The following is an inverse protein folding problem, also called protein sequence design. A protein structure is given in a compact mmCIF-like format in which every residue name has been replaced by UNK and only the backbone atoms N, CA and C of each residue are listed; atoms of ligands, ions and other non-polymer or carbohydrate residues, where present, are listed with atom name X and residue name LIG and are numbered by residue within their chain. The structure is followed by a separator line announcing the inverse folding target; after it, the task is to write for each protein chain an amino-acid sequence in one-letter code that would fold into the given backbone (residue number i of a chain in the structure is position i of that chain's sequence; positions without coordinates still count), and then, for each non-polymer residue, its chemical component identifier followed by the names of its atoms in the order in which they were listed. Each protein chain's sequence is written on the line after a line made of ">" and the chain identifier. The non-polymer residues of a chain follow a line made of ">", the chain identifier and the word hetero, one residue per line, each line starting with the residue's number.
data_IF_718997887776
#
_entry.id   IF_718997887776
#
_cell.length_a   1.000
_cell.length_b   1.000
_cell.length_c   1.000
_cell.angle_alpha   90.00
_cell.angle_beta   90.00
_cell.angle_gamma   90.00
#
_symmetry.space_group_name_H-M   'P 1'
#
loop_
_entity.id
_entity.type
_entity.pdbx_description
1 polymer ?
#
# COMPACT_ATOMS: atom_id res chain seq x y z
N UNK A 1 -6.62 -1.87 -23.09
CA UNK A 1 -5.72 -3.08 -22.27
C UNK A 1 -5.37 -4.66 -23.00
N UNK A 2 -4.38 -5.06 -22.74
CA UNK A 2 -4.19 -6.12 -22.93
C UNK A 2 -4.42 -7.22 -21.85
N UNK A 3 -5.13 -8.17 -21.92
CA UNK A 3 -5.27 -8.78 -20.71
C UNK A 3 -4.32 -10.12 -20.94
N UNK A 4 -3.86 -10.50 -20.28
CA UNK A 4 -2.99 -11.76 -20.31
C UNK A 4 -3.03 -13.04 -19.99
N UNK A 5 -4.33 -13.33 -18.96
CA UNK A 5 -4.71 -14.59 -18.15
C UNK A 5 -6.39 -14.40 -18.77
N UNK A 6 -6.91 -15.26 -18.41
CA UNK A 6 -8.50 -15.29 -18.27
C UNK A 6 -8.98 -14.84 -17.10
N UNK A 7 -7.94 -15.19 -15.76
CA UNK A 7 -8.40 -14.32 -14.38
C UNK A 7 -7.82 -13.25 -14.62
N UNK A 8 -7.43 -12.59 -15.27
CA UNK A 8 -8.13 -10.79 -15.39
C UNK A 8 -9.28 -10.46 -15.80
N UNK A 9 -9.75 -11.20 -16.16
CA UNK A 9 -10.92 -11.38 -17.23
C UNK A 9 -12.44 -11.66 -15.91
N UNK A 10 -11.91 -12.85 -15.48
CA UNK A 10 -12.69 -13.31 -13.91
C UNK A 10 -12.33 -12.62 -12.75
N UNK A 11 -13.09 -11.58 -12.42
CA UNK A 11 -13.17 -10.63 -10.85
C UNK A 11 -12.83 -11.28 -10.00
N UNK A 12 -11.58 -10.88 -8.87
CA UNK A 12 -11.27 -11.58 -8.04
C UNK A 12 -12.40 -12.56 -7.17
N UNK A 13 -12.41 -13.12 -6.62
CA UNK A 13 -12.85 -13.49 -4.83
C UNK A 13 -13.23 -12.55 -4.00
N UNK A 14 -14.60 -12.08 -3.84
CA UNK A 14 -14.41 -11.06 -3.18
C UNK A 14 -15.86 -11.06 -2.28
N UNK A 15 -16.06 -10.10 -1.27
CA UNK A 15 -17.90 -9.69 -0.44
C UNK A 15 -17.92 -8.59 -1.76
N UNK A 16 -19.25 -8.58 -1.92
CA UNK A 16 -19.78 -7.57 -3.41
C UNK A 16 -19.69 -6.48 -2.32
N UNK A 17 -20.45 -5.60 -3.46
CA UNK A 17 -20.88 -5.30 -4.53
C UNK A 17 -19.84 -5.15 -5.66
N UNK A 18 -18.65 -4.65 -5.01
CA UNK A 18 -17.80 -4.01 -6.72
C UNK A 18 -16.70 -4.42 -6.48
N UNK A 19 -15.79 -5.14 -7.63
CA UNK A 19 -14.25 -4.88 -7.34
C UNK A 19 -14.07 -4.19 -7.75
N UNK A 20 -13.98 -2.75 -7.80
CA UNK A 20 -13.53 -1.43 -7.96
C UNK A 20 -13.05 -0.81 -6.57
N UNK A 21 -14.33 -0.72 -5.75
CA UNK A 21 -14.55 0.00 -4.39
C UNK A 21 -15.26 -1.32 -3.24
N UNK A 22 -15.08 -2.13 -3.75
CA UNK A 22 -14.93 -3.37 -2.13
C UNK A 22 -13.77 -4.26 -2.54
N UNK A 23 -13.03 -5.08 -4.02
CA UNK A 23 -11.89 -5.70 -3.50
C UNK A 23 -10.84 -4.70 -3.66
N UNK A 24 -10.63 -3.91 -4.45
CA UNK A 24 -9.50 -2.84 -4.60
C UNK A 24 -9.96 -2.10 -3.71
N UNK A 25 -10.37 -1.32 -2.72
CA UNK A 25 -10.59 -0.85 -1.42
C UNK A 25 -10.19 -1.38 -0.28
N UNK A 26 -10.67 -2.65 -0.29
CA UNK A 26 -9.61 -3.99 0.89
C UNK A 26 -8.03 -4.07 0.78
N UNK A 27 -7.50 -4.28 -0.37
CA UNK A 27 -6.26 -4.40 -1.08
C UNK A 27 -5.68 -2.83 -0.38
N UNK A 28 -6.16 -1.83 -1.04
CA UNK A 28 -5.49 -0.44 -0.61
C UNK A 28 -5.45 -0.36 0.82
N UNK A 29 -6.39 -0.73 2.03
CA UNK A 29 -6.01 -0.61 2.92
C UNK A 29 -5.03 -1.85 3.74
N UNK A 30 -4.93 -3.07 3.36
CA UNK A 30 -3.91 -3.84 3.23
C UNK A 30 -2.92 -3.92 3.46
N UNK A 31 -2.08 -3.27 1.80
CA UNK A 31 -1.45 -2.62 1.87
C UNK A 31 -0.71 -1.61 2.86
N UNK A 32 -1.76 -0.32 3.05
CA UNK A 32 -1.66 0.69 3.81
C UNK A 32 -0.99 -0.13 5.40
N UNK A 33 -1.54 -0.96 5.60
CA UNK A 33 -1.42 -1.91 7.26
C UNK A 33 0.10 -2.38 7.02
N UNK A 34 0.51 -3.24 6.16
CA UNK A 34 1.85 -3.93 5.26
C UNK A 34 2.50 -2.85 5.89
N UNK A 35 2.17 -1.46 5.32
CA UNK A 35 2.80 -0.16 5.19
C UNK A 35 3.14 0.26 6.83
N UNK A 36 2.43 0.33 7.58
CA UNK A 36 2.55 0.38 8.71
C UNK A 36 3.50 -0.40 9.25
N UNK A 37 2.91 -1.65 8.94
CA UNK A 37 3.83 -2.91 10.09
C UNK A 37 2.82 -3.46 10.93
N UNK A 38 2.08 -3.11 11.72
CA UNK A 38 1.09 -3.00 12.79
C UNK A 38 -0.15 -2.67 12.69
N UNK A 39 -1.46 -2.65 13.85
CA UNK A 39 -2.24 -2.20 14.09
C UNK A 39 -1.95 -0.30 14.66
N UNK A 40 -2.88 0.57 13.68
CA UNK A 40 -2.67 1.69 13.89
C UNK A 40 -3.63 1.82 14.99
N UNK A 41 -3.85 2.72 16.05
CA UNK A 41 -4.73 2.93 16.71
C UNK A 41 -5.65 4.61 16.32
N UNK A 42 -5.34 5.00 15.39
CA UNK A 42 -5.75 6.13 14.32
C UNK A 42 -5.83 6.19 13.48
N UNK A 43 -6.85 6.22 12.44
CA UNK A 43 -7.00 6.05 10.79
C UNK A 43 -8.10 7.63 10.48
N UNK A 44 -7.53 8.14 9.56
CA UNK A 44 -7.69 9.01 8.86
C UNK A 44 -7.60 8.68 7.33
N UNK A 45 -9.03 8.34 6.96
CA UNK A 45 -9.06 8.02 5.44
C UNK A 45 -10.07 9.29 4.55
N UNK A 46 -9.18 9.73 3.99
CA UNK A 46 -9.78 11.06 2.94
C UNK A 46 -9.78 9.97 1.61
N UNK A 47 -11.69 10.73 1.06
CA UNK A 47 -11.71 9.74 -0.13
C UNK A 47 -12.31 10.74 -1.43
N UNK A 48 -11.88 10.48 -2.80
CA UNK A 48 -12.00 11.15 -3.61
C UNK A 48 -12.53 10.75 -4.67
N UNK A 49 -13.13 12.04 -5.55
CA UNK A 49 -13.80 11.50 -6.60
C UNK A 49 -15.20 10.49 -6.58
N UNK A 50 -15.33 9.20 -7.00
CA UNK A 50 -16.50 8.55 -7.28
C UNK A 50 -16.37 7.65 -5.64
N UNK A 51 -15.08 7.40 -5.19
CA UNK A 51 -15.27 7.11 -3.64
C UNK A 51 -15.75 8.23 -2.49
N UNK A 52 -15.36 9.33 -3.09
CA UNK A 52 -16.35 10.23 -2.15
C UNK A 52 -17.24 9.98 -2.13
N UNK A 53 -17.88 9.77 -3.81
CA UNK A 53 -19.71 10.18 -3.97
C UNK A 53 -20.05 8.89 -3.06
N UNK A 54 -19.65 7.49 -3.36
CA UNK A 54 -20.62 6.33 -3.46
C UNK A 54 -19.97 5.60 -1.93
N UNK A 55 -18.89 5.45 -1.13
CA UNK A 55 -18.19 5.11 -0.54
C UNK A 55 -19.50 4.16 0.37
N UNK A 56 -20.24 4.66 0.96
CA UNK A 56 -20.99 4.02 1.66
C UNK A 56 -22.43 3.18 0.95
N UNK A 57 -22.38 3.24 -0.29
CA UNK A 57 -23.60 2.75 -1.29
C UNK A 57 -22.66 1.10 -1.65
N UNK A 58 -21.59 1.36 -1.96
CA UNK A 58 -20.49 -0.10 -2.41
C UNK A 58 -19.81 0.05 -1.44
N UNK A 59 -19.65 0.10 -0.02
CA UNK A 59 -19.11 -0.31 0.55
C UNK A 59 -17.65 -0.10 0.74
N UNK A 60 -17.32 0.68 0.40
CA UNK A 60 -16.08 1.39 0.14
C UNK A 60 -15.08 1.79 1.83
N UNK A 61 -15.62 1.99 2.67
CA UNK A 61 -15.40 2.07 4.13
C UNK A 61 -14.76 1.04 4.72
N UNK A 62 -16.18 0.29 4.69
CA UNK A 62 -16.07 -1.23 5.40
C UNK A 62 -14.69 -2.18 4.53
N UNK A 63 -14.47 -1.86 3.25
CA UNK A 63 -13.52 -2.63 2.57
C UNK A 63 -12.08 -1.95 2.99
N UNK A 64 -12.29 -0.91 2.98
CA UNK A 64 -10.63 0.18 3.26
C UNK A 64 -10.14 -0.46 4.88
N UNK A 65 -11.42 -0.12 5.97
CA UNK A 65 -11.01 -0.51 7.42
C UNK A 65 -10.67 -2.28 7.46
N UNK A 66 -11.61 -2.91 6.52
CA UNK A 66 -11.32 -4.59 6.80
C UNK A 66 -10.03 -4.97 5.96
N UNK A 67 -9.49 -4.11 4.88
CA UNK A 67 -7.94 -4.17 4.72
C UNK A 67 -7.22 -3.65 6.03
N UNK A 68 -7.20 -2.71 6.91
CA UNK A 68 -6.33 -2.03 7.47
C UNK A 68 -6.44 -3.16 8.54
N UNK A 69 -7.19 -4.30 9.19
CA UNK A 69 -7.70 -4.83 9.81
C UNK A 69 -6.90 -6.18 9.17
N UNK A 70 -6.50 -6.34 8.03
CA UNK A 70 -5.66 -7.27 7.91
C UNK A 70 -6.65 -8.35 7.07
N UNK A 71 -7.87 -7.98 6.75
CA UNK A 71 -8.74 -9.28 6.22
C UNK A 71 -8.73 -9.04 4.32
N UNK A 72 -8.19 -10.11 4.11
CA UNK A 72 -8.57 -10.30 2.55
C UNK A 72 -9.78 -10.14 1.92
N UNK A 73 -9.90 -9.98 0.69
CA UNK A 73 -11.58 -9.45 0.05
C UNK A 73 -12.18 -10.18 -0.07
N UNK A 74 -12.39 -11.55 0.40
CA UNK A 74 -13.52 -12.67 0.37
C UNK A 74 -13.67 -12.55 2.07
N UNK A 75 -13.25 -12.09 2.83
CA UNK A 75 -13.22 -12.19 4.55
C UNK A 75 -14.93 -11.54 5.10
N UNK A 76 -15.60 -12.65 5.36
CA UNK A 76 -17.32 -12.74 5.61
C UNK A 76 -17.49 -11.62 6.90
N UNK A 77 -15.99 -11.13 7.66
CA UNK A 77 -15.87 -9.70 8.17
C UNK A 77 -15.93 -8.16 7.98
N UNK A 78 -15.81 -8.33 6.32
CA UNK A 78 -15.37 -7.03 5.92
C UNK A 78 -16.47 -5.96 6.25
N UNK A 79 -18.17 -6.30 6.00
CA UNK A 79 -18.76 -5.54 6.16
C UNK A 79 -19.34 -4.97 7.75
N UNK A 80 -18.78 -5.80 8.77
CA UNK A 80 -17.86 -5.28 10.13
C UNK A 80 -16.94 -4.83 10.53
N UNK A 81 -16.16 -4.25 9.68
CA UNK A 81 -14.80 -4.17 9.94
C UNK A 81 -14.77 -2.78 10.98
N UNK A 82 -15.89 -1.54 10.62
CA UNK A 82 -16.17 -0.46 11.33
C UNK A 82 -16.02 -0.88 13.18
N UNK A 83 -17.31 -1.63 13.02
CA UNK A 83 -17.66 -2.47 14.15
C UNK A 83 -16.34 -2.73 15.34
N UNK A 84 -15.76 -3.85 14.18
CA UNK A 84 -14.45 -4.52 14.79
C UNK A 84 -13.13 -3.66 14.77
N UNK A 85 -13.35 -2.58 14.15
CA UNK A 85 -12.35 -1.51 14.26
C UNK A 85 -12.32 -1.10 15.90
N UNK A 86 -13.41 -0.30 15.77
CA UNK A 86 -13.85 0.09 17.55
C UNK A 86 -13.68 -0.61 18.41
N UNK A 87 -14.15 -1.97 18.41
CA UNK A 87 -14.16 -2.99 19.42
C UNK A 87 -12.49 -3.80 20.10
N UNK A 88 -11.46 -3.01 18.89
CA UNK A 88 -10.11 -3.29 19.00
C UNK A 88 -9.29 -2.06 18.99
N UNK A 89 -10.35 -0.68 19.42
CA UNK A 89 -9.89 0.59 20.00
C UNK A 89 -9.03 1.26 18.42
N UNK A 90 -9.38 1.08 17.74
CA UNK A 90 -9.08 1.92 16.65
C UNK A 90 -10.12 3.22 16.19
N UNK A 91 -9.65 4.50 16.80
CA UNK A 91 -10.42 5.51 16.08
C UNK A 91 -10.42 5.65 14.39
N UNK A 92 -11.59 5.54 13.75
CA UNK A 92 -11.58 5.92 12.11
C UNK A 92 -12.34 7.01 11.98
N UNK A 93 -11.73 8.00 11.28
CA UNK A 93 -12.48 9.20 10.59
C UNK A 93 -12.67 8.93 9.26
N UNK A 94 -13.78 9.48 8.51
CA UNK A 94 -13.93 9.82 6.64
C UNK A 94 -13.72 10.93 6.55
N UNK A 95 -13.11 11.47 5.38
CA UNK A 95 -13.16 12.98 5.15
C UNK A 95 -13.68 12.86 3.65
N UNK A 96 -14.51 13.11 3.03
CA UNK A 96 -14.81 13.73 1.27
C UNK A 96 -14.34 14.61 1.14
N UNK A 97 -13.24 14.63 0.26
CA UNK A 97 -12.37 15.21 -0.44
C UNK A 97 -13.09 16.27 -2.00
N UNK A 98 -13.26 17.17 -2.04
CA UNK A 98 -13.63 18.36 -3.28
C UNK A 98 -12.34 17.97 -4.54
N UNK A 99 -11.16 17.95 -3.86
CA UNK A 99 -10.13 17.82 -5.12
C UNK A 99 -10.36 17.18 -5.87
N UNK A 100 -10.08 17.47 -7.39
CA UNK A 100 -9.75 16.64 -8.58
C UNK A 100 -8.38 16.09 -8.39
N UNK A 101 -8.71 14.51 -8.38
CA UNK A 101 -7.09 13.62 -8.87
C UNK A 101 -7.31 12.85 -10.18
N UNK A 102 -6.06 12.27 -10.13
CA UNK A 102 -6.15 12.03 -11.60
C UNK A 102 -6.72 10.59 -11.96
N UNK A 103 -7.29 9.89 -10.60
CA UNK A 103 -7.91 8.78 -10.84
C UNK A 103 -9.19 9.04 -9.93
N UNK A 104 -10.31 8.57 -9.95
CA UNK A 104 -11.45 8.94 -9.20
C UNK A 104 -11.31 8.14 -8.35
N UNK A 105 -11.11 6.99 -8.26
CA UNK A 105 -11.25 5.88 -7.39
C UNK A 105 -9.86 6.08 -6.35
N UNK A 106 -9.94 7.05 -5.75
CA UNK A 106 -8.53 7.79 -4.74
C UNK A 106 -9.18 7.47 -3.53
N UNK A 107 -7.82 6.61 -2.30
CA UNK A 107 -7.82 6.96 -1.46
C UNK A 107 -6.59 7.41 -0.57
N UNK A 108 -6.83 8.23 0.50
CA UNK A 108 -5.65 9.14 0.75
C UNK A 108 -5.79 8.20 2.29
N UNK A 109 -4.89 7.36 2.60
CA UNK A 109 -5.12 6.49 4.08
C UNK A 109 -3.73 7.19 5.06
N UNK A 110 -4.30 7.84 6.17
CA UNK A 110 -3.37 8.41 7.25
C UNK A 110 -2.99 7.66 8.41
N UNK A 111 -2.15 7.11 9.09
CA UNK A 111 -2.67 5.96 9.80
C UNK A 111 -1.38 6.48 10.99
N UNK A 112 -1.90 6.33 12.44
CA UNK A 112 -0.81 6.42 13.56
C UNK A 112 -1.22 5.23 14.44
N UNK A 113 0.42 5.26 15.27
CA UNK A 113 0.02 4.75 16.89
C UNK A 113 0.31 5.48 17.95
N UNK A 114 0.79 7.04 17.79
CA UNK A 114 1.14 7.79 18.61
C UNK A 114 2.58 7.92 18.87
N UNK A 115 3.28 7.12 18.30
CA UNK A 115 4.82 7.09 17.74
C UNK A 115 5.26 7.24 16.51
N UNK A 116 4.82 6.25 15.54
CA UNK A 116 5.07 6.33 14.16
C UNK A 116 3.44 7.26 13.19
N UNK A 117 3.62 7.68 12.63
CA UNK A 117 2.93 8.14 11.16
C UNK A 117 3.24 7.89 10.06
N UNK A 118 2.24 7.28 9.32
CA UNK A 118 2.76 7.04 7.91
C UNK A 118 0.86 7.57 6.90
N UNK A 119 1.53 8.30 5.92
CA UNK A 119 0.47 8.51 4.91
C UNK A 119 0.18 7.67 3.69
N UNK A 120 -0.38 7.14 2.97
CA UNK A 120 -0.67 6.24 1.97
C UNK A 120 -1.75 6.92 1.06
N UNK A 121 -1.30 6.82 -0.65
CA UNK A 121 -1.91 7.30 -1.54
C UNK A 121 -2.43 6.12 -2.41
N UNK A 122 -3.74 5.71 -2.67
CA UNK A 122 -3.83 4.57 -3.38
C UNK A 122 -5.09 4.63 -4.10
N UNK A 123 -4.77 3.94 -5.55
CA UNK A 123 -5.43 4.15 -6.25
C UNK A 123 -6.19 3.19 -7.11
N UNK A 124 -7.84 2.67 -7.05
CA UNK A 124 -8.19 1.39 -7.75
C UNK A 124 -8.65 1.70 -9.16
N UNK A 125 -7.74 0.81 -9.90
CA UNK A 125 -7.91 0.78 -11.49
C UNK A 125 -8.98 0.00 -11.75
N UNK A 126 -10.15 -0.90 -11.20
CA UNK A 126 -10.75 -1.19 -11.17
C UNK A 126 -10.48 -3.02 -11.53
N UNK A 127 -11.62 -3.99 -11.53
CA UNK A 127 -11.07 -5.15 -11.45
C UNK A 127 -10.75 -5.97 -10.28
N UNK A 128 -10.80 -5.18 -9.11
CA UNK A 128 -10.20 -5.89 -8.01
C UNK A 128 -8.32 -5.05 -8.25
N UNK A 129 -7.84 -4.81 -9.51
CA UNK A 129 -6.59 -4.15 -9.59
C UNK A 129 -6.23 -2.63 -8.38
N UNK A 130 -5.05 -2.63 -8.42
CA UNK A 130 -4.95 -1.37 -7.20
C UNK A 130 -3.14 -0.89 -7.71
N UNK A 131 -3.20 0.37 -6.98
CA UNK A 131 -1.69 0.76 -7.37
C UNK A 131 -1.69 2.07 -6.01
N UNK A 132 -0.29 1.83 -5.46
CA UNK A 132 0.26 2.73 -4.64
C UNK A 132 0.79 4.02 -5.49
N UNK A 133 0.25 5.22 -5.12
CA UNK A 133 0.97 5.79 -6.32
C UNK A 133 1.22 7.08 -5.18
N UNK A 134 1.58 7.01 -3.51
CA UNK A 134 2.36 8.03 -2.97
C UNK A 134 2.55 7.18 -1.62
N UNK A 135 4.29 7.31 -0.93
CA UNK A 135 3.97 6.91 0.63
C UNK A 135 4.41 8.52 1.12
N UNK A 136 4.24 8.94 2.02
CA UNK A 136 4.85 9.52 3.12
C UNK A 136 4.89 10.99 2.10
N UNK A 137 4.49 11.48 0.99
CA UNK A 137 4.23 12.58 -0.04
C UNK A 137 5.42 12.18 -1.02
N UNK A 138 6.51 10.98 -0.69
CA UNK A 138 7.02 10.12 -2.52
C UNK A 138 5.92 9.57 -3.17
N UNK A 139 6.15 10.07 -4.34
CA UNK A 139 5.55 9.90 -5.55
C UNK A 139 6.14 8.31 -5.80
N UNK A 140 5.39 7.15 -6.03
CA UNK A 140 5.18 5.98 -6.49
C UNK A 140 4.99 5.30 -7.68
N UNK A 141 6.04 5.04 -8.48
CA UNK A 141 5.29 4.71 -9.98
C UNK A 141 6.05 3.06 -10.20
N UNK A 142 4.96 2.74 -9.36
CA UNK A 142 5.42 0.81 -9.37
C UNK A 142 4.29 -0.02 -10.46
N UNK A 143 4.64 -0.81 -11.30
CA UNK A 143 3.66 -1.44 -12.21
C UNK A 143 2.71 -2.21 -11.15
N UNK A 144 3.22 -2.44 -10.49
CA UNK A 144 2.39 -3.28 -9.44
C UNK A 144 2.06 -4.89 -9.97
N UNK A 145 2.62 -5.27 -11.10
CA UNK A 145 2.40 -6.64 -11.26
C UNK A 145 3.70 -7.41 -11.15
N UNK A 146 4.94 -6.86 -10.27
CA UNK A 146 5.67 -7.94 -9.94
C UNK A 146 6.13 -7.79 -8.13
N UNK A 147 6.43 -8.28 -7.61
CA UNK A 147 6.87 -8.54 -6.79
C UNK A 147 7.75 -7.22 -6.38
N UNK A 148 7.84 -6.24 -4.82
CA UNK A 148 8.37 -4.94 -4.74
C UNK A 148 8.88 -5.03 -3.47
N UNK A 149 9.59 -4.31 -3.25
CA UNK A 149 10.25 -3.92 -1.73
C UNK A 149 10.38 -1.78 -1.83
N UNK A 150 10.07 -0.89 -0.79
CA UNK A 150 10.24 -0.08 -0.08
C UNK A 150 11.19 -0.23 0.81
N UNK A 151 11.70 0.67 0.47
CA UNK A 151 13.36 1.13 0.87
C UNK A 151 13.28 2.83 1.81
N UNK A 152 12.72 2.69 3.04
CA UNK A 152 12.87 4.34 3.35
C UNK A 152 14.83 4.24 3.87
N UNK A 153 15.24 5.42 3.62
CA UNK A 153 16.83 5.59 3.83
C UNK A 153 17.23 6.78 4.17
N UNK A 154 18.20 7.23 4.67
CA UNK A 154 18.82 8.70 4.46
C UNK A 154 19.93 8.78 3.18
N UNK A 155 19.46 10.11 2.51
CA UNK A 155 20.04 9.87 1.23
C UNK A 155 21.59 10.42 1.57
N UNK A 156 22.72 9.43 1.63
CA UNK A 156 23.48 9.20 1.86
C UNK A 156 24.89 8.74 0.96
N UNK A 157 26.33 8.90 0.72
CA UNK A 157 26.79 7.82 -0.16
C UNK A 157 26.76 6.54 0.18
N UNK A 158 26.51 5.74 -1.04
CA UNK A 158 26.97 4.28 -0.49
C UNK A 158 25.55 3.41 -0.18
N UNK A 159 24.03 4.42 0.10
CA UNK A 159 22.84 3.90 0.69
C UNK A 159 22.64 2.54 -0.63
N UNK A 160 22.28 3.43 -1.86
CA UNK A 160 21.56 2.35 -2.76
C UNK A 160 22.61 1.17 -3.16
N UNK A 161 23.90 1.63 -3.24
CA UNK A 161 25.10 0.25 -3.81
C UNK A 161 24.81 -0.68 -2.56
N UNK A 162 24.96 -0.73 -1.05
CA UNK A 162 25.10 -1.44 0.14
C UNK A 162 23.16 -2.51 -1.02
N UNK A 163 22.57 -1.47 -0.77
CA UNK A 163 20.90 -2.57 -0.92
C UNK A 163 21.28 -3.40 -2.38
N UNK A 164 21.63 -2.83 -3.40
CA UNK A 164 22.04 -3.46 -4.86
C UNK A 164 22.56 -4.73 -4.28
N UNK A 165 23.75 -4.50 -3.64
CA UNK A 165 24.87 -5.46 -3.02
C UNK A 165 24.32 -6.54 -2.39
N UNK A 166 22.95 -6.41 -1.59
CA UNK A 166 22.33 -7.48 -0.81
C UNK A 166 21.60 -8.20 -1.79
N UNK A 167 20.78 -7.33 -2.95
CA UNK A 167 20.23 -8.50 -3.85
C UNK A 167 20.92 -9.29 -4.62
N UNK A 168 21.76 -9.01 -5.30
CA UNK A 168 23.17 -9.56 -5.90
C UNK A 168 23.48 -10.52 -5.38
N UNK A 169 24.31 -10.29 -3.82
CA UNK A 169 24.42 -11.99 -3.13
C UNK A 169 23.58 -12.91 -3.05
N UNK A 170 22.42 -12.76 -3.31
CA UNK A 170 21.31 -13.50 -2.97
C UNK A 170 20.38 -13.75 -4.46
N UNK A 171 21.48 -13.62 -5.44
CA UNK A 171 20.78 -13.43 -6.95
C UNK A 171 19.46 -13.18 -7.42
N UNK A 172 19.22 -12.15 -6.85
CA UNK A 172 17.98 -11.41 -6.85
C UNK A 172 17.79 -10.26 -8.08
N UNK A 173 17.23 -10.17 -9.36
CA UNK A 173 17.21 -9.79 -10.32
C UNK A 173 16.06 -8.32 -10.13
N UNK A 174 16.31 -7.29 -10.84
CA UNK A 174 15.70 -5.96 -10.55
C UNK A 174 15.28 -5.43 -12.05
N UNK A 175 13.82 -5.91 -12.06
CA UNK A 175 12.96 -5.60 -13.38
C UNK A 175 12.93 -4.43 -13.56
N UNK A 176 12.85 -2.94 -12.25
CA UNK A 176 12.17 -1.97 -12.18
C UNK A 176 13.04 -0.96 -10.39
N UNK A 177 13.42 -0.39 -10.79
CA UNK A 177 14.25 0.77 -9.72
C UNK A 177 14.03 1.88 -9.92
N UNK A 178 13.17 2.95 -9.04
CA UNK A 178 13.81 4.50 -9.02
C UNK A 178 13.59 4.81 -7.25
N UNK A 179 14.06 6.14 -7.33
CA UNK A 179 14.51 6.70 -6.09
C UNK A 179 14.07 8.31 -6.19
N UNK A 180 13.18 8.49 -5.10
CA UNK A 180 12.82 9.81 -4.75
C UNK A 180 12.85 10.28 -3.54
N UNK A 181 13.37 11.52 -3.32
CA UNK A 181 14.13 12.57 -2.27
C UNK A 181 13.37 13.40 -2.57
N UNK A 182 12.58 14.07 -0.86
CA UNK A 182 12.04 15.07 -1.32
C UNK A 182 12.88 16.39 -1.01
N UNK A 183 14.16 16.28 -0.11
CA UNK A 183 15.04 16.97 0.15
C UNK A 183 16.67 16.57 -0.45
N UNK A 184 17.51 17.07 -0.72
CA UNK A 184 18.83 16.30 -0.51
C UNK A 184 19.53 15.93 0.79
N UNK A 185 20.21 14.96 0.85
CA UNK A 185 20.77 14.86 2.14
C UNK A 185 20.00 14.40 3.52
N UNK A 186 18.53 14.23 2.87
CA UNK A 186 17.24 13.97 3.84
C UNK A 186 17.05 12.39 3.88
N UNK A 187 15.65 12.11 4.28
CA UNK A 187 15.18 10.91 4.04
C UNK A 187 14.73 10.80 2.77
N UNK A 188 14.83 9.52 1.70
CA UNK A 188 14.54 8.96 0.59
C UNK A 188 13.75 7.85 0.80
N UNK A 189 13.08 7.43 -0.70
CA UNK A 189 11.97 6.09 -0.58
C UNK A 189 13.15 5.58 -1.62
N UNK A 190 13.98 4.00 -1.77
CA UNK A 190 13.78 3.70 -3.29
C UNK A 190 12.94 2.26 -3.38
N UNK A 191 12.05 2.39 -4.25
CA UNK A 191 10.94 1.16 -4.98
C UNK A 191 11.63 0.21 -5.63
N UNK A 192 11.53 -0.29 -5.42
CA UNK A 192 12.04 -1.93 -6.42
C UNK A 192 12.06 -2.97 -6.91
N UNK A 193 11.27 -2.90 -7.67
CA UNK A 193 10.89 -4.00 -8.32
C UNK A 193 11.33 -5.56 -8.57
N UNK A 194 11.07 -6.59 -8.69
CA UNK A 194 11.78 -7.78 -8.60
C UNK A 194 11.01 -9.09 -9.22
N UNK A 195 12.25 -9.40 -9.99
CA UNK A 195 11.85 -10.80 -10.53
C UNK A 195 10.57 -12.11 -9.56
N UNK A 196 11.49 -11.91 -8.54
CA UNK A 196 10.87 -13.10 -7.43
C UNK A 196 10.94 -12.27 -6.06
N UNK A 197 9.87 -13.12 -5.71
CA UNK A 197 9.58 -12.77 -4.22
C UNK A 197 10.77 -12.67 -3.08
N UNK A 198 11.48 -12.16 -2.34
CA UNK A 198 12.39 -12.00 -1.74
C UNK A 198 12.04 -12.85 -0.15
N UNK A 199 13.09 -13.41 0.41
CA UNK A 199 12.73 -13.97 1.61
C UNK A 199 12.84 -13.22 2.76
N UNK A 200 12.34 -13.62 4.22
CA UNK A 200 12.61 -12.59 4.88
C UNK A 200 14.01 -12.85 5.87
N UNK A 201 14.93 -13.38 5.34
CA UNK A 201 16.51 -13.35 5.77
C UNK A 201 16.98 -12.36 4.94
N UNK A 202 16.47 -12.40 4.03
CA UNK A 202 16.77 -10.94 3.24
C UNK A 202 16.71 -9.45 3.85
N UNK A 203 15.34 -9.65 3.88
CA UNK A 203 14.69 -8.14 4.57
C UNK A 203 15.30 -8.46 5.62
N UNK A 204 15.58 -9.10 6.76
CA UNK A 204 16.04 -8.91 7.98
C UNK A 204 17.86 -8.30 7.51
N UNK A 205 18.48 -8.92 6.23
CA UNK A 205 19.89 -8.50 6.52
C UNK A 205 19.80 -6.64 5.68
N UNK A 206 19.02 -6.23 5.07
CA UNK A 206 18.70 -5.30 4.24
C UNK A 206 18.32 -4.05 5.95
N UNK A 207 17.66 -4.96 6.80
CA UNK A 207 17.58 -3.65 7.98
C UNK A 207 18.51 -3.55 8.67
N UNK A 208 19.65 -4.46 8.52
CA UNK A 208 20.70 -4.12 9.34
C UNK A 208 21.51 -2.55 8.39
N UNK A 209 21.59 -2.91 7.36
CA UNK A 209 22.46 -1.57 6.52
C UNK A 209 22.64 -0.49 7.18
N UNK A 210 23.96 0.03 7.03
CA UNK A 210 23.32 1.55 7.87
C UNK A 210 22.57 2.23 6.58
N UNK A 211 22.12 3.86 7.65
CA UNK A 211 21.08 4.59 6.91
C UNK A 211 19.88 4.17 6.17
N UNK A 212 19.96 2.62 6.55
CA UNK A 212 18.11 2.32 6.31
C UNK A 212 17.48 2.42 7.42
N UNK A 213 16.24 2.84 6.89
CA UNK A 213 15.36 3.46 8.23
C UNK A 213 14.19 2.88 8.55
N UNK A 214 13.82 2.16 6.92
CA UNK A 214 12.51 1.14 7.34
C UNK A 214 12.80 0.19 5.72
N UNK A 215 12.79 -1.07 5.84
CA UNK A 215 12.36 -1.60 4.35
C UNK A 215 11.26 -2.63 4.72
N UNK A 216 9.89 -2.26 3.28
CA UNK A 216 9.12 -3.39 3.57
C UNK A 216 8.27 -4.04 2.14
N UNK A 217 8.30 -4.83 2.48
CA UNK A 217 7.81 -5.87 1.08
C UNK A 217 6.10 -5.66 0.68
N UNK A 218 6.07 -5.22 -0.43
CA UNK A 218 4.82 -5.05 -0.96
C UNK A 218 3.87 -6.14 -1.37
N UNK A 219 3.17 -6.82 -0.38
CA UNK A 219 2.59 -8.45 -0.62
C UNK A 219 1.66 -8.12 -1.56
N UNK A 220 1.79 -8.89 -2.37
CA UNK A 220 0.16 -8.81 -3.58
C UNK A 220 -1.06 -9.67 -2.55
#
# INVERSE_FOLDING_TARGET
>A
MKYKSVFDIIGPVMIGPSSSHTAGAARIGRVARTLFGKQPTKVVVSLYGSFAQTYKGHGTDVALIGGILDFDTFDQRIPQSLDLAKKEGMDVTFVEEAAITDHPNTARIKMSDGLKEIEVVGISIGGGKIQITELNGFELNLSGMNPAILVVHNDRFGAIATVTNILMKHSINIGHMEVSRKERGEVALMAIEMDTNIEDDVIEELKTLPHIIQVTRMVE
#
